data_IF_243855205829
#
_entry.id   IF_243855205829
#
_cell.length_a   1.000
_cell.length_b   1.000
_cell.length_c   1.000
_cell.angle_alpha   90.00
_cell.angle_beta   90.00
_cell.angle_gamma   90.00
#
_symmetry.space_group_name_H-M   'P 1'
#
loop_
_entity.id
_entity.type
_entity.pdbx_description
1 polymer ?
#
# COMPACT_ATOMS: atom_id res chain seq x y z
N UNK A 1 -0.13 12.21 6.59
CA UNK A 1 -0.02 10.34 5.94
C UNK A 1 -1.35 9.64 6.36
N UNK A 2 -2.00 9.86 6.69
CA UNK A 2 -3.07 9.05 6.99
C UNK A 2 -4.09 9.19 5.45
N UNK A 3 -4.47 10.43 5.48
CA UNK A 3 -5.60 11.30 4.43
C UNK A 3 -5.00 10.02 3.03
N UNK A 4 -3.49 10.30 2.74
CA UNK A 4 -2.88 9.92 1.73
C UNK A 4 -3.13 7.87 1.48
N UNK A 5 -2.72 7.41 2.85
CA UNK A 5 -3.19 6.11 2.72
C UNK A 5 -4.20 5.61 2.35
N UNK A 6 -5.23 6.36 3.01
CA UNK A 6 -7.27 6.48 2.52
C UNK A 6 -7.22 6.64 1.05
N UNK A 7 -6.19 7.49 0.41
CA UNK A 7 -6.11 7.61 -1.16
C UNK A 7 -6.05 6.24 -1.62
N UNK A 8 -4.90 5.89 -1.32
CA UNK A 8 -4.39 4.39 -1.63
C UNK A 8 -5.17 3.38 -1.52
N UNK A 9 -5.61 3.44 -0.61
CA UNK A 9 -6.82 1.95 -0.31
C UNK A 9 -7.85 2.53 -0.55
N UNK A 10 -8.01 3.63 -0.88
CA UNK A 10 -9.25 3.72 -2.03
C UNK A 10 -8.96 3.64 -3.46
N UNK A 11 -7.99 4.08 -4.07
CA UNK A 11 -7.44 3.89 -5.53
C UNK A 11 -7.55 1.82 -5.65
N UNK A 12 -6.88 1.29 -4.82
CA UNK A 12 -6.80 -0.09 -4.83
C UNK A 12 -8.51 -1.20 -4.48
N UNK A 13 -9.17 -0.07 -3.88
CA UNK A 13 -10.83 -0.87 -4.12
C UNK A 13 -10.96 -0.11 -4.79
N UNK A 14 -10.81 0.60 -5.53
CA UNK A 14 -11.32 0.66 -7.35
C UNK A 14 -10.79 -0.42 -8.12
N UNK A 15 -9.52 -1.20 -7.51
CA UNK A 15 -8.72 -1.66 -8.67
C UNK A 15 -7.47 -1.28 -9.08
N UNK A 16 -6.97 -0.13 -8.67
CA UNK A 16 -6.41 0.88 -9.31
C UNK A 16 -5.09 0.95 -8.29
N UNK A 17 -3.72 0.44 -8.72
CA UNK A 17 -2.29 0.60 -8.11
C UNK A 17 -1.82 2.06 -8.60
N UNK A 18 -1.34 3.47 -8.26
CA UNK A 18 -0.64 4.41 -8.98
C UNK A 18 0.34 4.37 -9.63
N UNK A 19 1.23 3.32 -9.30
CA UNK A 19 2.18 2.42 -10.62
C UNK A 19 3.69 3.34 -10.49
N UNK A 20 3.50 4.79 -10.00
CA UNK A 20 4.80 5.38 -9.45
C UNK A 20 4.41 6.59 -8.50
N UNK A 21 4.23 6.49 -7.80
CA UNK A 21 3.62 7.23 -6.35
C UNK A 21 4.76 8.00 -5.30
N UNK A 22 5.15 9.30 -5.76
CA UNK A 22 5.77 10.05 -4.57
C UNK A 22 5.61 11.17 -4.14
N UNK A 23 6.22 12.06 -3.62
CA UNK A 23 5.94 13.06 -3.32
C UNK A 23 5.93 14.17 -4.37
N UNK A 24 6.14 14.35 -5.87
CA UNK A 24 5.74 14.96 -6.91
C UNK A 24 4.58 14.98 -7.60
N UNK A 25 3.73 13.58 -6.94
CA UNK A 25 2.70 13.25 -7.32
C UNK A 25 1.06 13.72 -6.88
N UNK A 26 1.63 14.67 -5.41
CA UNK A 26 0.98 15.00 -4.26
C UNK A 26 0.95 16.45 -5.03
N UNK A 27 -0.34 16.81 -4.70
CA UNK A 27 -0.92 18.05 -5.02
C UNK A 27 -1.21 18.36 -3.00
N UNK A 28 -1.39 19.93 -2.79
CA UNK A 28 -1.41 20.04 -1.19
C UNK A 28 -1.97 21.38 -1.44
N UNK A 29 -3.45 21.24 -1.04
CA UNK A 29 -4.71 22.60 -1.34
C UNK A 29 -5.03 22.81 0.15
N UNK A 30 -5.80 23.67 0.52
CA UNK A 30 -6.58 24.13 1.86
C UNK A 30 -7.26 22.68 2.03
N UNK A 31 -7.66 21.75 1.36
CA UNK A 31 -8.56 20.67 1.65
C UNK A 31 -7.68 19.53 2.45
N UNK A 32 -6.26 19.88 1.91
CA UNK A 32 -5.49 18.79 2.27
C UNK A 32 -4.34 18.38 1.04
N UNK A 33 -3.69 17.29 1.07
CA UNK A 33 -3.01 16.63 0.27
C UNK A 33 -4.02 15.06 -0.44
N UNK A 34 -3.75 15.34 -1.83
CA UNK A 34 -4.34 14.78 -2.82
C UNK A 34 -3.19 13.99 -3.95
N UNK A 35 -3.50 12.73 -4.34
CA UNK A 35 -3.07 12.31 -5.16
C UNK A 35 -3.06 12.35 -6.56
N UNK A 36 -2.12 12.71 -7.55
CA UNK A 36 -2.56 13.03 -9.03
C UNK A 36 -1.71 12.34 -9.86
N UNK A 37 -1.79 12.45 -11.49
CA UNK A 37 -0.85 11.10 -12.02
C UNK A 37 -1.36 10.26 -12.06
N UNK A 38 -2.01 9.30 -13.25
CA UNK A 38 -2.08 8.39 -13.38
C UNK A 38 -1.69 7.75 -14.67
N UNK A 39 -0.80 8.22 -15.52
CA UNK A 39 -0.27 7.49 -16.79
C UNK A 39 0.32 5.98 -16.78
N UNK A 40 0.98 6.03 -15.25
CA UNK A 40 1.28 4.77 -15.05
C UNK A 40 0.45 4.00 -14.10
N UNK A 41 -0.59 4.12 -13.85
CA UNK A 41 -1.45 3.56 -13.16
C UNK A 41 -2.13 1.94 -13.86
N UNK A 42 -1.64 0.87 -12.95
CA UNK A 42 -2.40 -0.58 -13.07
C UNK A 42 -3.26 -1.23 -12.98
N UNK A 43 -3.70 -1.91 -13.16
CA UNK A 43 -4.65 -2.90 -12.93
C UNK A 43 -4.11 -4.14 -11.52
N UNK A 44 -4.71 -3.39 -10.22
CA UNK A 44 -4.34 -4.55 -9.03
C UNK A 44 -4.78 -6.26 -9.40
N UNK A 45 -5.81 -6.56 -9.88
CA UNK A 45 -6.09 -7.90 -10.20
C UNK A 45 -5.15 -8.41 -11.55
N UNK A 46 -4.71 -7.83 -12.51
CA UNK A 46 -4.13 -7.82 -13.70
C UNK A 46 -2.94 -8.00 -14.15
N UNK A 47 -2.24 -7.71 -12.88
CA UNK A 47 -0.73 -7.17 -13.17
C UNK A 47 0.53 -7.96 -12.13
N UNK A 48 1.26 -9.55 -12.49
CA UNK A 48 1.37 -10.02 -11.33
C UNK A 48 2.76 -9.62 -10.34
N UNK A 49 3.06 -7.93 -10.86
CA UNK A 49 3.78 -7.33 -9.87
C UNK A 49 3.10 -6.38 -9.17
N UNK A 50 1.35 -6.55 -9.23
CA UNK A 50 0.73 -5.74 -8.48
C UNK A 50 1.06 -5.09 -6.38
N UNK A 51 1.21 -6.35 -6.26
CA UNK A 51 2.02 -6.44 -4.52
C UNK A 51 2.91 -5.67 -4.58
N UNK A 52 4.01 -5.93 -5.48
CA UNK A 52 5.29 -4.90 -5.42
C UNK A 52 5.24 -3.58 -5.73
N UNK A 53 4.16 -3.31 -6.81
CA UNK A 53 4.44 -1.69 -6.75
C UNK A 53 3.31 -1.03 -5.97
N UNK A 54 2.71 -1.67 -5.23
CA UNK A 54 1.79 -1.10 -4.51
C UNK A 54 2.92 -0.56 -3.08
N UNK A 55 3.46 -1.44 -2.54
CA UNK A 55 4.55 -1.80 -1.78
C UNK A 55 5.28 -0.95 -1.62
N UNK A 56 5.74 -0.69 -3.13
CA UNK A 56 6.58 0.68 -2.70
C UNK A 56 6.23 1.90 -3.27
N UNK A 57 4.79 2.06 -3.80
CA UNK A 57 4.20 3.18 -3.93
C UNK A 57 4.12 3.59 -2.52
N UNK A 58 3.59 2.80 -1.24
CA UNK A 58 3.59 3.24 0.26
C UNK A 58 4.56 3.75 1.01
N UNK A 59 5.50 2.55 0.35
CA UNK A 59 7.36 2.86 0.84
C UNK A 59 7.62 4.38 0.48
N UNK A 60 6.92 4.70 -0.56
CA UNK A 60 7.70 6.44 -1.03
C UNK A 60 7.21 7.23 -0.18
N UNK A 61 6.01 6.96 -0.33
CA UNK A 61 5.45 8.16 1.33
C UNK A 61 5.69 7.90 2.25
N UNK A 62 6.00 6.85 2.84
CA UNK A 62 6.60 6.58 4.39
C UNK A 62 7.92 7.18 4.64
N UNK A 63 8.57 7.16 3.09
CA UNK A 63 9.77 7.27 3.71
C UNK A 63 10.12 8.91 3.05
N UNK A 64 9.60 9.43 2.60
CA UNK A 64 9.28 11.02 2.46
C UNK A 64 8.47 11.60 3.73
N UNK A 65 7.20 11.01 4.08
CA UNK A 65 6.91 11.35 5.22
C UNK A 65 7.24 11.29 6.62
N UNK A 66 8.28 10.55 6.67
CA UNK A 66 9.16 9.90 7.63
C UNK A 66 9.46 10.91 8.32
N UNK A 67 10.14 11.56 7.96
CA UNK A 67 11.12 13.62 8.08
C UNK A 67 9.93 14.14 8.73
N UNK A 68 8.70 13.37 8.80
CA UNK A 68 7.73 14.21 9.93
C UNK A 68 7.47 13.54 10.93
N UNK A 69 7.10 12.22 10.28
CA UNK A 69 6.32 11.41 11.63
C UNK A 69 7.55 9.90 11.73
N UNK A 70 8.35 10.29 12.09
CA UNK A 70 9.60 9.25 11.63
C UNK A 70 9.18 7.80 12.42
N UNK A 71 8.10 7.45 12.95
CA UNK A 71 7.18 6.29 13.16
C UNK A 71 6.93 5.61 11.51
N UNK A 72 6.43 6.33 10.65
CA UNK A 72 6.23 5.61 9.21
C UNK A 72 7.56 5.17 8.89
N UNK A 73 8.67 5.15 9.21
CA UNK A 73 10.17 4.82 8.44
C UNK A 73 9.68 2.90 8.91
N UNK A 74 9.10 2.45 10.15
CA UNK A 74 9.36 1.18 10.39
C UNK A 74 8.11 0.62 10.01
N UNK A 75 6.98 1.03 9.51
CA UNK A 75 5.52 0.57 9.21
C UNK A 75 5.75 0.03 7.88
N UNK A 76 4.84 -1.54 7.97
CA UNK A 76 4.88 -2.17 7.22
C UNK A 76 3.22 -1.87 6.25
N UNK A 77 2.47 -0.70 6.17
CA UNK A 77 1.16 -0.19 5.44
C UNK A 77 1.29 -1.05 4.32
N UNK A 78 2.32 -1.11 3.59
CA UNK A 78 2.00 -1.65 1.94
C UNK A 78 1.80 -2.83 2.32
N UNK A 79 2.27 -3.71 2.63
CA UNK A 79 1.98 -5.02 2.66
C UNK A 79 0.68 -5.31 3.42
N UNK A 80 0.87 -4.53 4.49
CA UNK A 80 -0.85 -5.02 5.34
C UNK A 80 -1.87 -4.00 4.64
N UNK A 81 -1.81 -3.04 3.66
CA UNK A 81 -2.55 -3.33 2.90
C UNK A 81 -3.39 -4.17 1.58
N UNK A 82 -1.85 -4.47 1.29
CA UNK A 82 -1.96 -5.68 0.19
C UNK A 82 -2.76 -7.03 1.12
N UNK A 83 -2.42 -7.42 1.91
CA UNK A 83 -3.00 -8.49 2.38
C UNK A 83 -4.32 -8.12 3.14
N UNK A 84 -4.89 -7.19 3.32
CA UNK A 84 -6.55 -7.03 3.55
C UNK A 84 -7.10 -7.14 2.17
N UNK A 85 -6.02 -6.55 1.17
CA UNK A 85 -6.85 -6.75 -0.05
C UNK A 85 -7.50 -8.17 -1.00
N UNK A 86 -5.67 -8.64 -0.77
CA UNK A 86 -5.81 -10.03 -1.09
C UNK A 86 -7.09 -11.23 -0.36
N UNK A 87 -7.30 -10.86 1.24
CA UNK A 87 -8.37 -11.97 2.13
C UNK A 87 -9.76 -11.05 1.66
N UNK A 88 -9.77 -10.40 0.45
CA UNK A 88 -11.26 -9.27 0.28
C UNK A 88 -11.78 -8.38 1.89
N UNK A 89 -11.09 -8.21 2.76
CA UNK A 89 -11.32 -7.57 3.90
C UNK A 89 -10.92 -6.07 3.73
N UNK A 90 -10.56 -5.58 2.71
CA UNK A 90 -10.38 -4.60 2.36
C UNK A 90 -11.43 -3.51 2.30
N UNK A 91 -11.03 -2.42 2.88
CA UNK A 91 -12.14 -0.88 2.82
C UNK A 91 -11.95 0.05 2.73
N UNK A 92 -12.58 1.04 2.16
CA UNK A 92 -12.12 2.66 2.68
C UNK A 92 -11.99 3.05 4.12
N UNK A 93 -12.80 2.39 5.24
CA UNK A 93 -13.36 2.49 6.30
C UNK A 93 -11.92 1.82 6.84
N UNK A 94 -11.21 0.77 6.41
CA UNK A 94 -10.10 -0.42 7.44
C UNK A 94 -9.60 0.63 7.85
N UNK A 95 -9.45 0.47 9.47
CA UNK A 95 -8.25 0.91 10.10
C UNK A 95 -7.24 0.64 10.06
N UNK A 96 -5.96 0.68 9.80
CA UNK A 96 -4.43 0.44 9.16
C UNK A 96 -3.87 0.49 10.79
N UNK A 97 -2.99 -0.31 10.75
CA UNK A 97 -2.03 -0.15 11.78
C UNK A 97 -0.52 -0.16 12.02
N UNK A 98 -0.51 -0.59 10.70
CA UNK A 98 1.35 -0.06 10.11
C UNK A 98 1.76 -1.53 10.68
N UNK A 99 1.57 -2.20 10.78
CA UNK A 99 2.12 -3.48 11.32
C UNK A 99 1.59 -4.84 10.37
N UNK A 100 2.33 -5.69 10.12
CA UNK A 100 2.09 -7.17 10.06
C UNK A 100 2.35 -8.25 10.71
N UNK A 101 1.49 -9.19 11.41
CA UNK A 101 1.84 -10.23 11.91
C UNK A 101 2.56 -11.38 11.49
N UNK A 102 4.06 -11.43 11.53
CA UNK A 102 4.54 -12.38 10.62
C UNK A 102 4.13 -13.61 11.17
N UNK A 103 3.37 -14.55 10.55
CA UNK A 103 2.77 -15.67 10.61
C UNK A 103 4.22 -16.50 10.77
N UNK A 104 5.03 -16.94 11.48
CA UNK A 104 5.97 -17.67 11.79
C UNK A 104 5.79 -19.59 11.49
N UNK A 105 4.57 -19.55 10.91
CA UNK A 105 4.38 -20.94 10.28
C UNK A 105 5.26 -21.01 8.96
N UNK A 106 6.64 -22.11 9.57
CA UNK A 106 7.63 -22.53 8.83
C UNK A 106 6.38 -23.57 7.79
N UNK A 107 6.54 -22.86 6.31
CA UNK A 107 5.72 -23.56 5.08
C UNK A 107 6.45 -24.91 5.45
N UNK A 108 5.66 -26.10 5.74
CA UNK A 108 5.85 -27.52 5.36
C UNK A 108 6.61 -28.05 4.09
N UNK A 109 8.01 -28.22 3.57
CA UNK A 109 7.97 -27.99 2.54
C UNK A 109 8.08 -29.69 1.84
N UNK A 110 7.17 -30.75 3.36
CA UNK A 110 7.59 -32.13 3.00
C UNK A 110 6.46 -32.34 1.92
N UNK A 111 5.64 -31.42 1.98
CA UNK A 111 4.29 -32.06 1.07
C UNK A 111 4.89 -32.16 -0.61
N UNK A 112 5.66 -31.68 -1.02
CA UNK A 112 6.19 -31.27 -2.55
C UNK A 112 6.90 -32.89 -3.15
N UNK A 113 7.37 -33.26 -2.67
CA UNK A 113 8.01 -34.56 -3.16
C UNK A 113 7.27 -35.91 -2.81
N UNK A 114 6.18 -36.21 -3.70
CA UNK A 114 5.98 -37.65 -3.70
C UNK A 114 4.80 -37.64 -5.24
#
# INVERSE_FOLDING_TARGET
HARLLNQVVRMLCAGIIHGDLSEYNILVGSDGPVIIDLPQAVDAAGNSNASAMLERDVANLASYFSRFAPELAASDYGKEIWRLYQAGALTPESELTGRIDVDNRIADVGAVLE
#
